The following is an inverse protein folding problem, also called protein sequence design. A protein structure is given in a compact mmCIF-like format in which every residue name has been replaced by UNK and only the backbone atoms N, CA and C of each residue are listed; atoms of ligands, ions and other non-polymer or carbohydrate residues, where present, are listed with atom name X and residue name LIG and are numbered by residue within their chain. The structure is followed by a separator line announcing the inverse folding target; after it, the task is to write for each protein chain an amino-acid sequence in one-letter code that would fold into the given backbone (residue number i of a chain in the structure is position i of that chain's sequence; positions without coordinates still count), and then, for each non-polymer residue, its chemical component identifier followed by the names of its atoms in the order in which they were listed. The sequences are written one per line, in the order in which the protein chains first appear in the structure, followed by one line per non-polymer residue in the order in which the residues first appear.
data_IF_504664387218
#
_entry.id   IF_504664387218
#
_cell.length_a   1.000
_cell.length_b   1.000
_cell.length_c   1.000
_cell.angle_alpha   90.00
_cell.angle_beta   90.00
_cell.angle_gamma   90.00
#
_symmetry.space_group_name_H-M   'P 1'
#
loop_
_entity.id
_entity.type
_entity.pdbx_description
1 polymer ?
#
# COMPACT_ATOMS: atom_id res chain seq x y z
N UNK A 1 3.35 11.82 -11.41
CA UNK A 1 4.06 10.59 -11.43
C UNK A 1 2.33 9.97 -11.31
N UNK A 2 2.51 8.92 -11.88
CA UNK A 2 3.19 7.64 -11.61
C UNK A 2 3.93 7.19 -10.14
N UNK A 3 4.55 7.13 -9.39
CA UNK A 3 4.91 6.23 -8.02
C UNK A 3 6.20 6.29 -7.51
N UNK A 4 6.90 6.23 -6.60
CA UNK A 4 7.92 5.77 -6.14
C UNK A 4 7.69 4.92 -5.15
N UNK A 5 7.99 3.81 -4.67
CA UNK A 5 7.54 2.80 -4.04
C UNK A 5 9.32 2.42 -3.13
N UNK A 6 9.72 2.66 -2.06
CA UNK A 6 11.34 2.21 -1.42
C UNK A 6 10.70 1.26 -0.70
N UNK A 7 11.22 -0.07 -0.79
CA UNK A 7 11.06 -1.24 0.40
C UNK A 7 12.52 -1.14 1.38
N UNK A 8 12.37 -0.57 2.30
CA UNK A 8 13.16 -1.12 3.52
C UNK A 8 12.99 -2.56 4.33
N UNK A 9 13.36 -3.53 4.20
CA UNK A 9 13.31 -4.90 4.32
C UNK A 9 13.85 -4.96 6.00
N UNK A 10 14.00 -4.03 6.54
CA UNK A 10 14.66 -4.19 7.79
C UNK A 10 13.55 -4.36 8.84
N UNK A 11 13.13 -4.86 10.13
CA UNK A 11 12.20 -4.87 11.31
C UNK A 11 12.94 -5.43 12.08
N UNK A 12 12.48 -4.82 13.31
CA UNK A 12 13.18 -5.25 14.92
C UNK A 12 12.95 -6.15 15.26
N UNK A 13 11.20 -7.02 15.09
CA UNK A 13 10.88 -7.96 15.18
C UNK A 13 9.94 -8.63 14.09
N UNK A 14 9.80 -9.98 14.03
CA UNK A 14 9.06 -10.80 12.99
C UNK A 14 7.26 -10.48 13.89
N UNK A 15 6.76 -9.57 13.25
CA UNK A 15 5.26 -9.64 13.61
C UNK A 15 4.25 -11.24 13.21
N UNK A 16 3.64 -11.58 13.60
CA UNK A 16 3.41 -13.15 13.44
C UNK A 16 2.40 -12.79 12.51
N UNK A 17 1.79 -11.96 12.15
CA UNK A 17 0.83 -12.00 10.92
C UNK A 17 1.51 -11.11 9.68
N UNK A 18 2.49 -10.81 9.59
CA UNK A 18 3.17 -9.62 8.76
C UNK A 18 3.68 -10.45 7.62
N UNK A 19 3.10 -10.72 6.27
CA UNK A 19 3.73 -11.00 4.99
C UNK A 19 4.95 -10.56 4.00
N UNK A 20 4.67 -9.11 4.42
CA UNK A 20 5.77 -8.50 3.77
C UNK A 20 7.26 -9.04 3.80
N UNK A 21 7.63 -8.46 2.33
CA UNK A 21 9.23 -8.96 2.47
C UNK A 21 10.11 -8.64 3.83
N UNK A 22 10.81 -8.90 5.08
CA UNK A 22 11.77 -8.39 5.85
C UNK A 22 12.78 -9.20 6.11
N UNK A 23 13.63 -8.70 7.09
CA UNK A 23 14.73 -9.35 7.54
C UNK A 23 14.57 -8.56 8.84
N UNK A 24 15.13 -9.57 10.07
CA UNK A 24 15.60 -9.07 11.45
C UNK A 24 16.76 -8.29 11.81
N UNK A 25 18.01 -8.85 10.87
CA UNK A 25 19.28 -8.38 11.02
C UNK A 25 19.57 -7.57 10.82
N UNK A 26 20.06 -6.17 11.64
CA UNK A 26 20.80 -4.73 10.85
C UNK A 26 21.76 -4.60 10.32
N UNK A 27 22.67 -5.59 10.73
CA UNK A 27 24.04 -5.38 9.77
C UNK A 27 24.59 -4.83 7.93
N UNK A 28 23.26 -5.37 7.80
CA UNK A 28 23.78 -5.18 6.60
C UNK A 28 22.80 -3.24 6.23
N UNK A 29 22.47 -2.57 6.79
CA UNK A 29 21.80 -1.56 6.50
C UNK A 29 22.52 -0.39 5.45
N UNK A 30 24.01 -0.14 5.99
CA UNK A 30 24.69 0.27 5.18
C UNK A 30 24.65 -0.27 3.86
N UNK A 31 25.06 -0.98 3.84
CA UNK A 31 25.43 -2.11 2.19
C UNK A 31 24.13 -2.23 1.57
N UNK A 32 23.26 -2.04 2.20
CA UNK A 32 21.74 -1.63 1.85
C UNK A 32 21.58 -0.89 0.78
N UNK A 33 21.78 0.52 2.01
CA UNK A 33 21.50 2.06 0.98
C UNK A 33 22.37 2.56 0.33
N UNK A 34 23.82 2.11 -0.01
CA UNK A 34 24.65 2.01 -1.17
C UNK A 34 24.35 1.25 -2.26
N UNK A 35 23.94 0.27 -1.96
CA UNK A 35 23.26 -0.82 -3.31
C UNK A 35 21.38 -0.11 -3.55
N UNK A 36 21.01 0.21 -2.72
CA UNK A 36 19.46 1.34 -2.89
C UNK A 36 19.74 2.73 -4.40
N UNK A 37 21.01 3.18 -3.63
CA UNK A 37 21.93 4.23 -4.12
C UNK A 37 21.86 4.19 -5.35
N UNK A 38 22.89 2.93 -5.49
CA UNK A 38 23.29 2.67 -6.79
C UNK A 38 22.21 1.82 -8.00
N UNK A 39 20.54 1.47 -7.29
CA UNK A 39 19.50 1.21 -7.92
C UNK A 39 19.19 2.71 -8.68
N UNK A 40 19.14 3.47 -7.45
CA UNK A 40 18.46 4.62 -8.10
C UNK A 40 19.12 5.27 -9.31
N UNK A 41 20.78 5.61 -9.20
CA UNK A 41 21.36 5.95 -10.28
C UNK A 41 21.32 5.06 -11.21
N UNK A 42 20.96 3.77 -11.27
CA UNK A 42 21.15 3.55 -12.34
C UNK A 42 20.08 3.72 -13.46
N UNK A 43 18.80 4.22 -12.83
CA UNK A 43 18.02 4.98 -13.72
C UNK A 43 18.04 5.90 -14.57
N UNK A 44 19.29 6.58 -14.25
CA UNK A 44 19.25 7.82 -14.80
C UNK A 44 19.62 7.70 -16.08
N UNK A 45 18.69 8.55 -16.68
CA UNK A 45 18.31 8.61 -18.43
C UNK A 45 17.60 7.76 -18.92
N UNK A 46 16.93 6.92 -18.24
CA UNK A 46 15.65 5.90 -18.46
C UNK A 46 14.20 6.64 -18.78
N UNK A 47 13.45 6.33 -19.81
CA UNK A 47 12.02 6.37 -19.37
C UNK A 47 11.12 6.92 -18.28
N UNK A 48 11.78 6.08 -17.31
CA UNK A 48 11.24 6.24 -16.12
C UNK A 48 11.16 7.85 -15.22
N UNK A 49 12.07 8.52 -15.12
CA UNK A 49 12.42 9.43 -15.14
C UNK A 49 11.92 10.81 -15.75
N UNK A 50 11.37 10.42 -16.83
CA UNK A 50 11.07 11.54 -18.33
C UNK A 50 9.71 12.12 -17.26
N UNK A 51 9.09 10.98 -16.44
CA UNK A 51 7.62 11.73 -15.69
C UNK A 51 8.28 12.24 -14.51
N UNK A 52 7.42 13.55 -14.39
CA UNK A 52 7.43 14.19 -13.22
C UNK A 52 7.20 13.80 -11.88
N UNK A 53 7.97 13.26 -10.88
CA UNK A 53 7.36 12.55 -9.51
C UNK A 53 6.55 13.12 -8.71
N UNK A 54 5.49 12.93 -8.10
CA UNK A 54 3.87 13.13 -7.39
C UNK A 54 3.82 13.21 -5.92
N UNK A 55 4.47 11.44 -5.90
CA UNK A 55 4.78 11.45 -4.91
C UNK A 55 6.34 10.64 -4.03
N UNK A 56 6.20 10.32 -2.97
CA UNK A 56 7.17 9.30 -2.39
C UNK A 56 6.96 8.46 -1.35
N UNK A 57 7.34 6.91 -1.50
CA UNK A 57 6.61 6.02 -0.39
C UNK A 57 7.40 5.25 0.56
N UNK A 58 8.28 5.68 1.10
CA UNK A 58 8.99 4.80 2.17
C UNK A 58 8.24 3.82 3.15
N UNK A 59 8.35 2.45 2.83
CA UNK A 59 7.89 1.39 3.43
C UNK A 59 8.41 0.08 3.37
N UNK A 60 7.74 -0.58 3.79
CA UNK A 60 8.29 -2.47 4.04
C UNK A 60 8.21 -2.99 5.20
N UNK A 61 9.70 -3.06 5.45
CA UNK A 61 10.01 -3.23 7.10
C UNK A 61 9.57 -2.53 7.96
N UNK A 62 10.78 -1.48 8.21
CA UNK A 62 10.29 -0.87 9.30
C UNK A 62 11.28 0.66 8.83
N UNK A 63 10.87 1.23 7.66
CA UNK A 63 11.71 2.41 6.98
C UNK A 63 12.29 3.18 8.17
N UNK A 64 11.58 3.44 8.87
CA UNK A 64 11.91 4.50 10.28
C UNK A 64 13.22 3.79 11.55
N UNK A 65 13.90 2.18 11.01
CA UNK A 65 14.87 1.93 11.24
C UNK A 65 16.34 2.66 10.89
N UNK A 66 16.05 3.45 9.67
CA UNK A 66 17.57 4.10 8.50
C UNK A 66 17.53 5.73 9.81
N UNK A 67 19.07 5.56 9.97
CA UNK A 67 19.29 7.00 10.52
C UNK A 67 18.69 8.21 8.97
N UNK A 68 18.71 9.32 9.87
CA UNK A 68 18.90 10.85 9.23
C UNK A 68 19.60 10.68 8.28
N UNK A 69 21.03 10.70 8.21
CA UNK A 69 21.57 10.68 7.19
C UNK A 69 21.90 9.73 5.72
N UNK A 70 21.56 8.07 5.98
CA UNK A 70 21.07 6.82 5.21
C UNK A 70 19.72 8.05 4.54
N UNK A 71 18.65 8.52 5.08
CA UNK A 71 17.34 8.47 4.65
C UNK A 71 17.82 10.16 3.64
N UNK A 72 18.59 11.05 3.59
CA UNK A 72 18.88 12.27 3.10
C UNK A 72 19.61 11.90 2.04
N UNK A 73 20.84 10.79 2.23
CA UNK A 73 21.36 10.30 0.93
C UNK A 73 20.35 9.55 -0.10
N UNK A 74 19.63 8.94 0.26
CA UNK A 74 18.67 8.67 -0.14
C UNK A 74 18.00 9.41 -1.20
N UNK A 75 17.17 10.38 -0.24
CA UNK A 75 16.32 11.54 -0.72
C UNK A 75 17.18 12.34 -1.82
N UNK A 76 18.61 12.78 -1.70
CA UNK A 76 19.24 13.55 -2.63
C UNK A 76 19.86 12.64 -4.45
N UNK A 77 19.83 11.46 -4.32
CA UNK A 77 19.81 10.78 -5.19
C UNK A 77 18.69 10.50 -6.17
N UNK A 78 17.79 10.71 -4.97
CA UNK A 78 16.45 10.53 -6.35
C UNK A 78 15.91 12.26 -6.26
N UNK A 79 16.29 12.78 -6.20
CA UNK A 79 16.11 14.47 -6.77
C UNK A 79 17.55 14.61 -7.78
N UNK A 80 18.56 13.83 -7.52
CA UNK A 80 19.59 13.72 -8.58
C UNK A 80 19.22 13.39 -10.00
N UNK A 81 18.85 11.87 -9.66
CA UNK A 81 17.88 11.41 -10.82
C UNK A 81 16.49 11.58 -11.45
N UNK A 82 15.34 12.01 -10.37
CA UNK A 82 13.64 12.36 -10.84
C UNK A 82 13.64 13.42 -10.64
N UNK A 83 13.10 14.42 -11.62
CA UNK A 83 12.42 15.55 -11.29
C UNK A 83 11.11 15.04 -10.19
N UNK A 84 11.69 15.68 -8.94
CA UNK A 84 10.61 15.31 -7.88
C UNK A 84 9.50 17.06 -7.82
N UNK A 85 8.34 17.11 -7.79
CA UNK A 85 7.31 17.78 -7.45
C UNK A 85 6.26 17.15 -6.53
N UNK A 86 6.63 16.55 -5.63
CA UNK A 86 5.85 15.68 -4.70
C UNK A 86 5.04 16.23 -3.87
N UNK A 87 3.73 15.82 -3.99
CA UNK A 87 2.49 15.89 -3.33
C UNK A 87 2.27 15.32 -1.99
N UNK A 88 2.95 14.36 -1.72
CA UNK A 88 3.29 13.72 -0.41
C UNK A 88 4.56 12.68 -0.65
N UNK A 89 4.96 12.96 0.77
CA UNK A 89 6.07 12.36 0.88
C UNK A 89 6.18 11.55 2.58
N UNK A 90 5.74 10.21 2.21
CA UNK A 90 5.51 9.08 3.47
C UNK A 90 6.80 8.85 3.93
N UNK A 91 6.53 8.28 5.40
CA UNK A 91 7.77 7.26 5.59
C UNK A 91 6.84 6.56 6.83
N UNK A 92 6.91 5.47 6.40
CA UNK A 92 6.41 3.95 7.80
C UNK A 92 6.88 3.82 8.86
N UNK A 93 6.68 3.85 10.11
CA UNK A 93 6.96 3.32 11.66
C UNK A 93 6.34 3.05 12.09
N UNK A 94 7.09 2.51 13.72
CA UNK A 94 6.40 1.77 14.34
C UNK A 94 6.70 2.51 15.71
N UNK A 95 5.94 3.03 17.25
CA UNK A 95 5.83 3.42 18.37
C UNK A 95 7.58 3.25 18.55
N UNK A 96 8.33 2.44 18.91
CA UNK A 96 8.86 2.12 19.28
C UNK A 96 10.47 2.83 18.73
N UNK A 97 10.22 3.65 17.75
CA UNK A 97 11.20 4.07 17.20
C UNK A 97 11.25 6.09 17.06
N UNK A 98 10.41 6.34 17.50
CA UNK A 98 9.87 7.73 17.66
C UNK A 98 10.65 8.30 18.81
N UNK A 99 11.26 9.39 18.51
CA UNK A 99 11.44 10.59 19.27
C UNK A 99 11.62 11.87 19.09
N UNK A 100 11.37 12.99 19.47
CA UNK A 100 11.23 14.14 18.86
C UNK A 100 11.99 14.83 17.83
N UNK A 101 13.41 14.64 18.42
CA UNK A 101 14.79 14.92 17.44
C UNK A 101 14.69 14.03 15.84
N UNK A 102 14.29 12.25 15.74
CA UNK A 102 13.99 11.57 14.90
C UNK A 102 12.99 12.37 14.33
N UNK A 103 11.55 13.18 14.18
CA UNK A 103 10.81 13.32 13.79
C UNK A 103 11.21 15.03 12.96
N UNK A 104 12.05 15.44 14.04
CA UNK A 104 12.37 17.22 13.24
C UNK A 104 13.59 17.01 12.09
N UNK A 105 14.30 15.91 12.41
CA UNK A 105 15.15 14.96 11.29
C UNK A 105 14.85 14.78 9.82
N UNK A 106 13.32 13.72 10.23
CA UNK A 106 12.80 13.60 9.13
C UNK A 106 12.10 14.90 8.15
N UNK A 107 11.59 15.56 9.20
CA UNK A 107 10.58 17.01 8.46
C UNK A 107 12.36 17.94 7.93
N UNK A 108 13.38 17.73 8.05
CA UNK A 108 14.20 18.45 7.52
C UNK A 108 14.96 17.22 5.92
N UNK A 109 14.43 16.55 6.08
CA UNK A 109 14.68 15.28 4.81
C UNK A 109 13.59 15.35 4.30
N UNK A 110 12.41 16.84 4.51
CA UNK A 110 11.04 17.07 3.12
C UNK A 110 10.16 15.45 3.59
N UNK A 111 10.26 15.09 4.60
CA UNK A 111 8.63 14.06 4.82
C UNK A 111 7.82 14.70 5.27
N UNK A 112 6.68 14.92 5.36
CA UNK A 112 5.67 15.93 5.14
C UNK A 112 4.44 14.79 5.60
N UNK A 113 4.53 13.31 5.45
CA UNK A 113 3.53 12.05 6.28
C UNK A 113 4.06 11.25 6.80
N UNK A 114 3.61 10.73 7.78
CA UNK A 114 4.15 9.29 8.89
C UNK A 114 3.06 8.29 8.62
N UNK A 115 3.33 7.64 8.15
CA UNK A 115 2.44 5.89 8.36
C UNK A 115 3.21 5.48 9.84
N UNK A 116 2.20 5.39 11.01
CA UNK A 116 2.24 4.47 11.98
C UNK A 116 1.73 3.41 12.34
N UNK A 117 2.32 2.14 12.47
CA UNK A 117 1.43 1.05 12.62
C UNK A 117 1.73 0.68 14.66
N UNK A 118 0.47 1.28 15.10
CA UNK A 118 -0.09 0.72 16.50
C UNK A 118 -0.85 -0.14 16.62
N UNK A 119 -1.62 -0.58 15.68
CA UNK A 119 -2.16 -2.03 15.49
C UNK A 119 -3.34 -2.34 16.19
N UNK A 120 -3.09 -1.71 17.76
CA UNK A 120 -3.77 -1.72 18.98
C UNK A 120 -3.11 -1.18 20.66
N UNK A 121 -4.06 -0.89 20.96
CA UNK A 121 -3.67 -0.42 22.34
C UNK A 121 -3.72 -1.28 23.60
N UNK A 122 -4.26 -2.47 22.80
CA UNK A 122 -4.57 -3.40 24.40
C UNK A 122 -2.96 -4.49 24.15
N UNK A 123 -2.52 -4.96 25.19
CA UNK A 123 -1.43 -5.64 25.49
C UNK A 123 -1.75 -7.13 25.24
N UNK A 124 -2.22 -7.40 25.67
CA UNK A 124 -2.78 -8.72 25.19
C UNK A 124 -2.73 -9.02 23.54
N UNK A 125 -3.57 -7.77 22.50
CA UNK A 125 -3.41 -8.03 21.20
C UNK A 125 -2.26 -7.73 20.92
N UNK A 126 -1.44 -6.48 21.10
CA UNK A 126 0.23 -6.20 20.92
C UNK A 126 1.26 -7.63 21.13
N UNK A 127 0.66 -8.69 22.31
CA UNK A 127 1.43 -9.81 22.43
C UNK A 127 1.14 -11.20 21.21
N UNK A 128 -0.21 -10.74 21.27
CA UNK A 128 -0.82 -12.09 20.08
C UNK A 128 -0.12 -11.90 19.04
N UNK A 129 -0.13 -10.37 18.75
CA UNK A 129 0.36 -9.99 17.23
C UNK A 129 1.88 -9.98 17.20
N UNK A 130 2.80 -10.33 18.66
CA UNK A 130 4.31 -10.20 18.71
C UNK A 130 4.84 -8.71 17.80
N UNK A 131 4.11 -7.72 18.31
CA UNK A 131 4.69 -6.58 18.29
C UNK A 131 6.20 -6.01 19.25
N UNK A 132 6.80 -5.16 18.22
CA UNK A 132 8.23 -4.76 19.25
C UNK A 132 7.92 -3.49 20.38
N UNK A 133 6.66 -2.64 20.09
CA UNK A 133 6.45 -1.85 21.10
C UNK A 133 4.87 -2.33 21.89
N UNK A 134 5.19 -1.77 23.26
CA UNK A 134 3.76 -2.09 24.30
C UNK A 134 2.64 -0.61 24.07
N UNK A 135 1.89 -0.81 24.80
CA UNK A 135 0.70 0.36 25.07
C UNK A 135 1.31 1.89 25.11
N UNK A 136 2.20 2.44 26.43
CA UNK A 136 2.82 3.20 26.82
C UNK A 136 3.88 4.03 25.49
N UNK A 137 4.42 2.79 24.93
CA UNK A 137 5.77 3.31 23.97
C UNK A 137 4.65 3.89 22.59
N UNK A 138 3.21 3.02 22.31
CA UNK A 138 2.15 3.17 21.21
C UNK A 138 1.67 5.41 21.52
N UNK A 139 1.29 5.36 22.81
CA UNK A 139 1.13 6.69 23.46
C UNK A 139 2.20 7.69 23.38
N UNK A 140 3.44 7.15 23.41
CA UNK A 140 4.44 8.38 24.06
C UNK A 140 4.46 8.28 22.19
N UNK A 141 4.53 7.75 21.41
CA UNK A 141 4.89 7.93 19.83
C UNK A 141 3.57 8.93 19.14
N UNK A 142 2.53 8.64 19.86
CA UNK A 142 1.70 9.70 19.44
C UNK A 142 1.66 10.96 19.97
N UNK A 143 1.55 10.98 20.88
CA UNK A 143 2.38 12.42 21.81
C UNK A 143 3.12 13.17 20.94
N UNK A 144 4.33 12.85 20.90
CA UNK A 144 5.40 13.43 19.91
C UNK A 144 5.13 13.38 18.60
N UNK A 145 4.29 12.78 17.67
CA UNK A 145 3.61 13.14 16.54
C UNK A 145 2.90 14.45 16.56
N UNK A 146 1.89 14.18 17.07
CA UNK A 146 1.17 15.14 17.84
C UNK A 146 1.64 16.74 18.27
N UNK A 147 2.63 16.98 18.89
CA UNK A 147 3.35 18.06 19.15
C UNK A 147 4.29 18.28 18.31
N UNK A 148 4.91 17.66 17.17
CA UNK A 148 5.76 17.49 16.13
C UNK A 148 5.10 18.81 15.15
N UNK A 149 5.63 19.28 14.25
CA UNK A 149 5.14 19.65 12.78
C UNK A 149 4.45 19.02 11.88
N UNK A 150 4.31 17.82 12.00
CA UNK A 150 3.69 16.42 10.80
C UNK A 150 1.77 17.17 11.29
N UNK A 151 1.81 17.21 10.26
CA UNK A 151 0.20 17.49 10.06
C UNK A 151 -1.07 16.56 9.67
N UNK A 152 -0.13 15.82 8.62
CA UNK A 152 -0.48 14.56 8.17
C UNK A 152 0.45 13.51 8.51
N UNK A 153 -0.69 12.41 9.35
CA UNK A 153 -0.35 11.09 9.82
C UNK A 153 -1.63 10.82 9.91
N UNK A 154 -0.69 8.93 9.51
CA UNK A 154 -1.64 7.73 9.67
C UNK A 154 -1.70 6.70 10.95
N UNK A 155 -2.44 6.64 11.21
CA UNK A 155 -2.44 5.54 12.81
C UNK A 155 -2.94 4.51 11.82
N UNK A 156 -2.33 2.59 11.56
CA UNK A 156 -2.74 1.90 11.64
C UNK A 156 -3.49 1.03 12.54
N UNK A 157 -4.45 0.43 12.55
CA UNK A 157 -5.01 -0.84 13.33
C UNK A 157 -5.58 -2.07 12.46
N UNK A 158 -5.22 -2.68 13.39
CA UNK A 158 -6.39 -4.33 13.32
C UNK A 158 -7.09 -4.70 14.30
N UNK A 159 -8.12 -4.91 13.30
CA UNK A 159 -9.46 -5.67 13.96
C UNK A 159 -9.83 -6.70 13.01
N UNK A 160 -10.72 -7.42 14.02
CA UNK A 160 -10.90 -8.90 13.99
C UNK A 160 -9.91 -10.08 14.39
N UNK A 161 -9.53 -9.20 15.62
CA UNK A 161 -8.48 -10.37 15.93
C UNK A 161 -9.17 -11.42 16.85
N UNK A 162 -8.43 -12.85 17.22
CA UNK A 162 -9.47 -13.89 18.15
C UNK A 162 -9.43 -13.23 19.45
N UNK A 163 -10.90 -13.73 19.43
CA UNK A 163 -11.65 -13.28 20.95
C UNK A 163 -11.51 -11.94 21.07
N UNK A 164 -11.17 -10.80 20.26
CA UNK A 164 -11.60 -9.57 20.35
C UNK A 164 -12.86 -8.83 20.62
N UNK A 165 -13.20 -7.98 21.85
CA UNK A 165 -14.86 -8.26 21.51
C UNK A 165 -15.00 -6.61 20.98
N UNK A 166 -16.21 -6.54 20.91
CA UNK A 166 -16.70 -4.92 20.21
C UNK A 166 -15.93 -3.93 21.38
N UNK A 167 -16.36 -4.04 22.58
CA UNK A 167 -15.54 -2.91 23.70
C UNK A 167 -14.17 -2.70 23.97
N UNK A 168 -13.31 -3.80 23.09
CA UNK A 168 -11.99 -3.96 23.14
C UNK A 168 -11.40 -2.86 21.64
N UNK A 169 -11.98 -2.97 20.94
CA UNK A 169 -12.26 -2.46 19.74
C UNK A 169 -12.69 -0.86 20.08
N UNK A 170 -13.89 -0.81 20.40
CA UNK A 170 -14.17 0.81 21.09
C UNK A 170 -13.31 1.36 21.70
N UNK A 171 -12.74 0.56 22.77
CA UNK A 171 -11.18 1.16 23.49
C UNK A 171 -10.40 1.65 22.62
N UNK A 172 -9.94 1.19 22.04
CA UNK A 172 -9.05 1.70 20.71
C UNK A 172 -9.37 2.38 19.50
N UNK A 173 -10.47 2.66 19.50
CA UNK A 173 -10.89 3.54 18.80
C UNK A 173 -10.73 5.15 20.10
N UNK A 174 -11.28 5.21 20.79
CA UNK A 174 -11.60 5.68 21.70
C UNK A 174 -10.10 6.70 21.95
N UNK A 175 -9.56 5.68 22.31
CA UNK A 175 -7.95 5.85 22.74
C UNK A 175 -7.30 6.85 21.29
N UNK A 176 -7.25 6.32 20.45
CA UNK A 176 -6.68 6.84 19.13
C UNK A 176 -7.36 8.06 18.96
N UNK A 177 -8.55 8.42 18.90
CA UNK A 177 -9.49 9.68 18.77
C UNK A 177 -8.91 10.97 19.93
N UNK A 178 -8.31 10.49 20.94
CA UNK A 178 -7.44 11.51 21.24
C UNK A 178 -6.34 12.12 21.21
N UNK A 179 -5.65 11.65 20.06
CA UNK A 179 -4.77 11.98 19.44
C UNK A 179 -5.25 13.00 18.05
N UNK A 180 -6.32 12.80 17.44
CA UNK A 180 -6.94 13.52 16.45
C UNK A 180 -7.00 12.94 15.22
N UNK A 181 -6.12 11.79 14.72
CA UNK A 181 -5.44 11.62 13.51
C UNK A 181 -5.91 11.73 12.01
N UNK A 182 -5.60 12.58 11.45
CA UNK A 182 -6.15 12.82 10.01
C UNK A 182 -6.98 11.58 8.95
N UNK A 183 -5.54 10.48 9.20
CA UNK A 183 -6.40 9.17 8.62
C UNK A 183 -5.62 8.31 9.65
N UNK A 184 -6.82 7.06 9.09
CA UNK A 184 -6.41 5.82 9.83
C UNK A 184 -6.77 4.98 8.79
N UNK A 185 -5.89 3.68 8.99
CA UNK A 185 -5.61 2.63 8.07
C UNK A 185 -6.46 1.42 9.60
N UNK A 186 -6.99 0.91 8.80
CA UNK A 186 -7.54 -0.33 9.77
C UNK A 186 -7.89 -1.40 8.94
N UNK A 187 -7.41 -2.41 9.42
CA UNK A 187 -7.52 -3.35 8.29
C UNK A 187 -7.84 -4.96 9.55
N UNK A 188 -8.64 -5.75 8.36
CA UNK A 188 -9.10 -7.09 9.05
C UNK A 188 -8.11 -7.48 9.07
N UNK A 189 -7.92 -8.24 10.50
CA UNK A 189 -6.58 -9.71 10.38
C UNK A 189 -6.87 -10.46 9.21
N UNK A 190 -5.85 -10.72 8.87
CA UNK A 190 -5.87 -11.79 7.50
C UNK A 190 -5.34 -12.71 7.85
N UNK A 191 -5.23 -13.80 7.38
CA UNK A 191 -3.99 -15.40 7.19
C UNK A 191 -3.31 -15.44 6.43
N UNK A 192 -2.07 -14.80 6.17
CA UNK A 192 -1.74 -15.33 5.01
C UNK A 192 -0.47 -16.57 5.35
N UNK A 193 -0.44 -17.13 3.91
CA UNK A 193 0.13 -18.37 3.92
C UNK A 193 1.36 -17.70 3.64
N UNK A 194 2.25 -17.93 4.72
CA UNK A 194 4.08 -18.50 5.41
C UNK A 194 4.01 -17.24 6.45
N UNK A 195 3.10 -17.47 7.45
CA UNK A 195 2.95 -16.47 8.46
C UNK A 195 3.18 -17.03 9.68
N UNK A 196 3.75 -17.28 10.60
CA UNK A 196 3.60 -17.74 11.68
C UNK A 196 1.98 -17.62 12.20
N UNK A 197 1.31 -16.81 12.13
CA UNK A 197 -0.13 -17.10 12.42
C UNK A 197 -1.06 -18.09 11.51
N UNK A 198 -0.50 -18.20 10.04
CA UNK A 198 -0.79 -19.42 9.39
C UNK A 198 -0.78 -20.49 10.00
N UNK A 199 0.77 -20.86 10.51
CA UNK A 199 1.18 -22.26 11.16
C UNK A 199 0.58 -22.50 12.47
N UNK A 200 -0.34 -21.07 13.40
CA UNK A 200 -0.79 -21.53 14.32
C UNK A 200 -2.19 -21.81 14.16
N UNK A 201 -2.76 -21.21 12.95
CA UNK A 201 -3.99 -21.84 12.98
C UNK A 201 -4.01 -23.67 12.36
N UNK A 202 -3.31 -23.68 11.23
CA UNK A 202 -2.99 -25.31 10.89
C UNK A 202 -3.12 -25.64 11.97
N UNK A 203 -2.10 -25.69 13.34
CA UNK A 203 -2.04 -26.48 14.08
C UNK A 203 -2.95 -26.77 15.08
N UNK A 204 -4.07 -25.87 15.01
CA UNK A 204 -5.03 -25.57 15.97
C UNK A 204 -4.97 -25.16 17.22
N UNK A 205 -3.93 -24.26 17.16
CA UNK A 205 -3.66 -23.72 18.37
C UNK A 205 -4.13 -21.93 18.19
N UNK A 206 -4.87 -21.34 17.26
CA UNK A 206 -5.43 -20.43 17.09
C UNK A 206 -6.87 -20.30 16.28
N UNK A 207 -7.73 -20.33 16.71
CA UNK A 207 -9.26 -20.09 15.95
C UNK A 207 -9.47 -18.50 15.61
N UNK A 208 -9.27 -18.56 13.93
CA UNK A 208 -9.80 -17.15 13.65
C UNK A 208 -11.03 -16.60 14.09
N UNK A 209 -11.27 -15.54 14.49
CA UNK A 209 -12.81 -14.79 14.18
C UNK A 209 -13.13 -15.66 13.30
N UNK A 210 -15.01 -15.47 13.21
CA UNK A 210 -16.06 -15.81 12.05
C UNK A 210 -16.02 -14.54 11.25
N UNK A 211 -16.58 -14.68 10.33
CA UNK A 211 -16.84 -13.25 9.23
C UNK A 211 -18.13 -12.41 9.76
N UNK A 212 -18.72 -13.26 10.55
CA UNK A 212 -19.90 -12.03 11.30
C UNK A 212 -19.37 -11.54 11.82
N UNK A 213 -18.47 -11.90 12.84
CA UNK A 213 -18.08 -11.02 14.05
C UNK A 213 -16.84 -10.12 13.45
N UNK A 214 -16.31 -10.61 12.26
CA UNK A 214 -15.47 -9.74 11.72
C UNK A 214 -15.97 -8.20 10.64
N UNK A 215 -17.01 -8.86 10.44
CA UNK A 215 -18.30 -7.92 9.52
C UNK A 215 -18.72 -6.68 10.87
N UNK A 216 -19.32 -7.42 11.50
CA UNK A 216 -19.76 -6.60 13.03
C UNK A 216 -19.00 -5.57 13.62
N UNK A 217 -17.54 -5.82 13.81
CA UNK A 217 -16.89 -5.08 14.14
C UNK A 217 -15.99 -4.11 12.96
N UNK A 218 -16.01 -4.14 11.84
CA UNK A 218 -15.86 -3.58 10.50
C UNK A 218 -16.77 -2.13 10.24
N UNK A 219 -18.30 -2.70 10.80
CA UNK A 219 -19.33 -1.55 10.59
C UNK A 219 -19.04 -0.91 12.14
N UNK A 220 -18.82 -1.48 13.17
CA UNK A 220 -18.75 -0.84 14.73
C UNK A 220 -17.34 0.71 14.10
N UNK A 221 -16.64 0.21 13.25
CA UNK A 221 -15.22 1.26 13.22
C UNK A 221 -16.10 2.24 11.82
N UNK A 222 -16.68 1.81 11.06
CA UNK A 222 -16.81 2.66 10.24
C UNK A 222 -18.24 3.62 10.72
N UNK A 223 -19.00 3.44 11.98
CA UNK A 223 -19.50 4.40 12.57
C UNK A 223 -18.94 4.69 13.32
N UNK A 224 -18.72 4.56 14.11
CA UNK A 224 -17.49 5.14 15.46
C UNK A 224 -16.77 6.38 14.65
N UNK A 225 -15.92 6.29 13.35
CA UNK A 225 -15.14 7.08 12.80
C UNK A 225 -16.04 7.89 12.31
N UNK A 226 -16.79 7.69 11.30
CA UNK A 226 -17.79 8.79 11.18
C UNK A 226 -18.31 10.25 11.78
N UNK A 227 -18.30 9.81 13.18
CA UNK A 227 -18.81 10.72 14.11
C UNK A 227 -17.07 11.97 14.42
N UNK A 228 -16.09 11.26 13.80
CA UNK A 228 -14.96 12.07 13.76
C UNK A 228 -14.81 12.98 12.36
N UNK A 229 -15.67 12.73 11.67
CA UNK A 229 -15.69 13.21 10.26
C UNK A 229 -14.32 12.50 9.32
N UNK A 230 -13.95 11.09 9.76
CA UNK A 230 -13.36 10.41 8.82
C UNK A 230 -14.13 9.19 8.55
N UNK A 231 -14.14 9.55 7.10
CA UNK A 231 -15.08 8.68 6.14
C UNK A 231 -14.38 7.76 5.62
N UNK A 232 -14.31 6.58 5.12
CA UNK A 232 -14.27 5.31 4.45
C UNK A 232 -14.19 6.02 3.00
N UNK A 233 -12.99 5.85 2.41
CA UNK A 233 -12.36 6.23 0.84
C UNK A 233 -11.66 4.98 0.58
N UNK A 234 -11.33 3.87 0.97
CA UNK A 234 -10.60 2.39 0.61
C UNK A 234 -11.19 1.53 1.61
N UNK A 235 -11.38 0.42 1.30
CA UNK A 235 -12.12 -0.54 2.05
C UNK A 235 -11.34 -0.93 3.30
N UNK A 236 -10.01 -0.27 4.15
CA UNK A 236 -9.37 -0.52 4.84
C UNK A 236 -8.90 1.00 5.71
N UNK A 237 -9.70 2.04 4.80
CA UNK A 237 -8.81 3.37 4.62
C UNK A 237 -9.71 4.64 5.39
N UNK A 238 -9.07 5.35 6.10
CA UNK A 238 -10.40 5.89 6.51
C UNK A 238 -9.65 7.39 6.32
N UNK A 239 -9.87 8.66 6.16
CA UNK A 239 -9.77 9.80 6.27
C UNK A 239 -10.54 11.19 6.60
N UNK A 240 -10.31 12.01 6.58
CA UNK A 240 -10.87 13.51 6.93
C UNK A 240 -10.57 14.54 5.23
N UNK A 241 -11.32 15.15 5.10
CA UNK A 241 -11.28 15.65 4.05
C UNK A 241 -9.86 16.13 3.37
N UNK A 242 -9.80 15.47 1.98
CA UNK A 242 -7.98 16.39 2.04
C UNK A 242 -6.73 15.38 2.37
N UNK A 243 -7.15 14.65 3.27
CA UNK A 243 -5.74 13.38 3.82
C UNK A 243 -6.13 12.46 3.62
N UNK A 244 -6.79 12.13 2.06
CA UNK A 244 -6.78 11.02 1.23
C UNK A 244 -4.77 10.28 1.00
N UNK A 245 -4.40 9.51 1.25
CA UNK A 245 -3.01 9.25 1.22
C UNK A 245 -3.10 9.00 -0.66
N UNK A 246 -2.18 9.60 -0.49
CA UNK A 246 -1.77 10.17 -2.60
C UNK A 246 -1.58 9.17 -3.56
N UNK A 247 -0.35 8.60 -2.11
CA UNK A 247 0.73 7.49 -3.23
C UNK A 247 -0.79 6.17 -3.16
N UNK A 248 -1.13 5.76 -2.57
CA UNK A 248 -2.18 4.65 -2.40
C UNK A 248 -2.96 4.91 -3.82
N UNK A 249 -3.66 6.27 -4.20
CA UNK A 249 -4.51 6.47 -5.02
C UNK A 249 -3.51 6.26 -6.31
N UNK A 250 -2.61 6.53 -6.36
CA UNK A 250 -1.80 6.19 -7.88
C UNK A 250 -1.93 4.76 -8.35
N UNK A 251 -1.89 4.10 -7.22
CA UNK A 251 -2.32 2.31 -7.11
C UNK A 251 -3.94 1.89 -8.12
N UNK A 252 -4.55 2.50 -7.35
CA UNK A 252 -5.76 2.76 -7.63
C UNK A 252 -6.49 2.90 -8.83
N UNK A 253 -5.58 4.14 -8.93
CA UNK A 253 -5.59 4.90 -10.56
C UNK A 253 -5.37 4.30 -11.49
N UNK A 254 -4.25 3.53 -11.74
CA UNK A 254 -3.43 3.00 -12.68
C UNK A 254 -2.36 3.72 -12.83
N UNK A 255 -2.09 4.36 -12.48
CA UNK A 255 -0.91 5.66 -12.28
C UNK A 255 0.76 4.16 -12.55
N UNK A 256 1.67 4.92 -13.49
CA UNK A 256 2.64 4.03 -12.98
C UNK A 256 3.56 4.17 -11.97
N UNK A 257 4.35 3.27 -11.69
CA UNK A 257 4.92 3.53 -10.60
C UNK A 257 6.57 2.89 -10.61
N UNK A 258 7.23 2.89 -9.77
CA UNK A 258 8.62 2.21 -9.64
C UNK A 258 9.19 1.99 -8.35
N UNK A 259 8.55 0.58 -7.96
CA UNK A 259 9.22 0.05 -6.74
C UNK A 259 11.03 -0.32 -6.31
N UNK A 260 11.92 0.37 -5.63
CA UNK A 260 12.51 0.38 -5.49
C UNK A 260 13.60 -0.55 -4.10
N UNK A 261 14.56 -1.35 -3.97
CA UNK A 261 14.38 -2.11 -2.79
C UNK A 261 14.35 -3.27 -3.34
N UNK A 262 14.36 -4.67 -2.24
CA UNK A 262 14.28 -6.24 -2.51
C UNK A 262 12.67 -6.16 -2.19
N UNK A 263 11.96 -6.89 -3.04
CA UNK A 263 10.42 -7.01 -2.98
C UNK A 263 9.74 -6.48 -3.69
N UNK A 264 10.66 -5.42 -3.95
CA UNK A 264 9.16 -3.74 -4.05
C UNK A 264 8.80 -4.45 -5.42
N UNK A 265 7.38 -3.65 -6.16
CA UNK A 265 6.65 -3.89 -6.69
C UNK A 265 6.53 -2.39 -8.14
N UNK A 266 6.71 -2.73 -9.11
CA UNK A 266 6.71 -1.41 -10.44
C UNK A 266 4.98 -1.80 -11.12
N UNK A 267 5.10 -0.66 -11.75
CA UNK A 267 3.64 -1.06 -12.84
C UNK A 267 4.03 -0.19 -13.82
N UNK A 268 4.18 -0.41 -15.07
CA UNK A 268 4.31 0.87 -16.57
C UNK A 268 3.59 0.51 -17.56
N UNK A 269 2.51 1.45 -17.89
CA UNK A 269 1.69 1.65 -18.94
C UNK A 269 1.85 2.68 -19.55
N UNK A 270 2.64 2.62 -20.90
CA UNK A 270 3.42 3.57 -21.69
C UNK A 270 1.96 3.91 -22.09
N UNK A 271 2.06 5.36 -22.31
CA UNK A 271 1.26 6.09 -22.94
C UNK A 271 1.52 6.72 -24.45
N UNK A 272 2.32 6.26 -25.19
CA UNK A 272 2.78 6.02 -26.64
C UNK A 272 3.56 4.89 -26.94
N UNK A 273 3.27 4.51 -28.43
CA UNK A 273 4.25 3.48 -29.10
C UNK A 273 5.64 3.96 -29.23
N UNK A 274 6.62 5.59 -28.72
CA UNK A 274 7.62 5.66 -28.71
C UNK A 274 8.27 4.96 -27.17
N UNK A 275 7.45 5.33 -26.17
CA UNK A 275 7.14 4.39 -25.15
C UNK A 275 7.68 3.53 -25.00
N UNK A 276 6.82 2.43 -25.52
CA UNK A 276 6.08 1.16 -26.09
C UNK A 276 7.63 0.47 -26.56
N UNK A 277 8.51 1.10 -27.64
CA UNK A 277 9.66 0.69 -28.37
C UNK A 277 10.69 1.07 -27.37
N UNK A 278 10.70 2.03 -26.60
CA UNK A 278 11.65 2.49 -25.57
C UNK A 278 11.83 1.01 -24.89
N UNK A 279 10.80 0.91 -24.27
CA UNK A 279 10.87 -0.44 -22.69
C UNK A 279 11.17 -1.60 -23.88
N UNK A 280 10.95 -2.25 -24.79
CA UNK A 280 11.44 -3.05 -25.87
C UNK A 280 12.83 -3.04 -25.70
N UNK A 281 13.36 -2.18 -26.39
CA UNK A 281 14.92 -1.94 -26.71
C UNK A 281 14.95 -2.12 -25.07
N UNK A 282 15.02 -1.52 -23.99
CA UNK A 282 15.42 -1.49 -22.62
C UNK A 282 15.47 -3.29 -22.00
N UNK A 283 15.14 -4.29 -23.11
CA UNK A 283 14.80 -5.96 -22.43
C UNK A 283 13.57 -6.02 -21.72
N UNK A 284 12.72 -4.92 -21.64
CA UNK A 284 11.44 -4.97 -20.75
C UNK A 284 10.19 -5.26 -21.14
N UNK A 285 10.40 -6.60 -20.79
CA UNK A 285 8.73 -7.00 -21.02
C UNK A 285 8.06 -7.50 -22.00
N UNK A 286 8.11 -6.82 -23.12
CA UNK A 286 7.35 -6.93 -24.80
C UNK A 286 7.81 -8.31 -25.38
N UNK A 287 7.29 -9.59 -25.10
CA UNK A 287 8.39 -10.32 -26.42
C UNK A 287 8.21 -10.08 -27.48
N UNK A 288 9.74 -10.71 -28.20
CA UNK A 288 9.75 -10.23 -29.59
C UNK A 288 9.18 -11.42 -30.07
N UNK A 289 8.07 -11.24 -30.86
CA UNK A 289 7.35 -12.59 -31.61
C UNK A 289 6.27 -13.19 -31.16
N UNK A 290 5.72 -12.65 -30.16
CA UNK A 290 4.70 -12.96 -29.38
C UNK A 290 3.86 -11.95 -30.32
N UNK A 291 2.43 -12.30 -30.68
CA UNK A 291 1.61 -11.60 -31.16
C UNK A 291 1.10 -10.16 -30.38
N UNK A 292 2.25 -9.38 -30.19
CA UNK A 292 2.45 -8.51 -29.02
C UNK A 292 1.35 -7.06 -29.31
N UNK A 293 0.45 -7.02 -29.75
CA UNK A 293 -0.55 -5.86 -30.46
C UNK A 293 -1.58 -6.00 -28.95
N UNK A 294 -1.41 -7.19 -28.27
CA UNK A 294 -2.38 -7.25 -26.56
C UNK A 294 -2.11 -6.77 -25.97
N UNK A 295 -0.79 -6.58 -25.61
CA UNK A 295 -0.36 -6.50 -24.40
C UNK A 295 0.37 -4.82 -24.15
N UNK A 296 -0.33 -4.14 -23.69
CA UNK A 296 -0.26 -2.91 -23.03
C UNK A 296 0.76 -2.07 -22.01
N UNK A 297 0.65 -2.81 -20.55
CA UNK A 297 1.43 -2.51 -19.68
C UNK A 297 2.09 -3.82 -19.17
N UNK A 298 2.99 -3.78 -18.16
CA UNK A 298 4.24 -3.94 -17.57
C UNK A 298 4.14 -3.75 -16.06
N UNK A 299 4.33 -5.04 -15.44
CA UNK A 299 4.66 -5.24 -14.28
C UNK A 299 6.02 -6.33 -13.25
N UNK A 300 6.55 -5.86 -13.21
CA UNK A 300 7.59 -6.54 -12.43
C UNK A 300 7.83 -6.43 -10.56
N UNK A 301 8.66 -7.01 -10.48
CA UNK A 301 9.11 -6.77 -9.01
C UNK A 301 10.75 -7.10 -8.59
N UNK A 302 11.24 -6.88 -7.58
CA UNK A 302 13.15 -6.92 -7.13
C UNK A 302 12.87 -8.62 -6.31
N UNK A 303 13.36 -9.03 -6.39
CA UNK A 303 13.97 -10.04 -5.56
C UNK A 303 14.01 -9.83 -4.00
N UNK A 304 13.41 -10.63 -3.77
CA UNK A 304 13.00 -11.15 -2.28
C UNK A 304 13.70 -11.46 -1.43
N UNK A 305 14.97 -11.19 -1.57
CA UNK A 305 16.54 -11.41 -1.12
C UNK A 305 17.36 -10.48 -1.09
N UNK A 306 17.42 -9.92 0.64
CA UNK A 306 18.40 -8.99 0.69
C UNK A 306 20.34 -9.32 0.42
N UNK A 307 20.33 -10.04 0.48
CA UNK A 307 21.72 -10.39 0.61
C UNK A 307 22.27 -10.26 -1.39
N UNK A 308 21.40 -11.32 -2.13
CA UNK A 308 21.07 -11.29 -3.52
C UNK A 308 21.13 -9.70 -4.08
N UNK A 309 19.90 -9.28 -3.16
CA UNK A 309 20.01 -7.79 -3.94
C UNK A 309 21.44 -6.86 -3.59
N UNK A 310 21.59 -7.27 -2.23
CA UNK A 310 23.46 -6.07 -2.41
C UNK A 310 24.43 -6.93 -3.08
N UNK A 311 24.79 -7.65 -3.39
CA UNK A 311 25.81 -8.40 -4.00
C UNK A 311 25.83 -7.95 -5.75
N UNK A 312 24.48 -7.54 -6.14
CA UNK A 312 24.49 -7.30 -7.33
C UNK A 312 25.41 -6.33 -8.28
N UNK A 313 26.66 -6.09 -7.08
CA UNK A 313 27.32 -5.01 -7.76
C UNK A 313 27.29 -4.81 -8.88
N UNK A 314 26.59 -3.20 -10.09
CA UNK A 314 27.01 -2.86 -11.09
C UNK A 314 26.17 -3.87 -12.37
N UNK A 315 25.31 -4.59 -11.60
CA UNK A 315 24.22 -4.96 -12.86
C UNK A 315 22.06 -4.66 -12.19
N UNK A 316 22.28 -3.24 -11.82
CA UNK A 316 20.81 -2.95 -11.52
C UNK A 316 19.70 -2.38 -12.63
N UNK A 317 20.31 -1.96 -13.49
CA UNK A 317 19.94 -1.65 -14.62
C UNK A 317 19.18 -2.76 -15.39
N UNK A 318 19.87 -4.35 -15.43
CA UNK A 318 18.88 -5.24 -16.31
C UNK A 318 18.86 -6.68 -15.70
N UNK A 319 19.18 -6.50 -14.57
CA UNK A 319 19.20 -8.21 -13.90
C UNK A 319 18.52 -7.90 -12.33
N UNK A 320 18.04 -6.97 -12.18
CA UNK A 320 16.85 -6.82 -10.76
C UNK A 320 15.96 -7.27 -10.75
N UNK A 321 15.43 -6.92 -12.21
CA UNK A 321 13.70 -7.41 -12.22
C UNK A 321 13.22 -8.71 -12.18
N UNK A 322 12.31 -9.40 -11.64
CA UNK A 322 11.79 -10.56 -11.85
C UNK A 322 10.44 -10.54 -12.00
N UNK A 323 9.81 -11.55 -12.24
CA UNK A 323 8.45 -11.46 -12.34
C UNK A 323 7.79 -10.61 -13.22
N UNK A 324 8.54 -10.23 -14.55
CA UNK A 324 8.06 -9.50 -15.32
C UNK A 324 6.77 -10.31 -16.22
N UNK A 325 5.82 -9.21 -16.08
CA UNK A 325 4.56 -9.70 -16.67
C UNK A 325 4.01 -9.26 -17.56
N UNK A 326 3.82 -8.96 -18.73
CA UNK A 326 3.36 -7.70 -19.68
C UNK A 326 1.47 -7.91 -19.00
N UNK A 327 0.86 -7.21 -19.26
CA UNK A 327 -0.70 -7.29 -18.74
C UNK A 327 -1.02 -6.49 -20.17
N UNK A 328 -2.76 -6.95 -20.63
CA UNK A 328 -3.53 -6.71 -21.77
C UNK A 328 -4.77 -5.77 -21.33
N UNK A 329 -5.20 -5.23 -22.12
CA UNK A 329 -6.40 -3.92 -21.91
C UNK A 329 -7.78 -5.07 -21.64
N UNK A 330 -7.81 -6.66 -21.85
CA UNK A 330 -9.08 -6.45 -20.90
C UNK A 330 -8.81 -7.17 -19.16
N UNK A 331 -7.07 -7.32 -18.70
CA UNK A 331 -6.91 -7.48 -17.75
C UNK A 331 -6.82 -6.17 -16.96
N UNK A 332 -6.59 -4.99 -17.56
CA UNK A 332 -6.42 -3.91 -16.56
C UNK A 332 -7.75 -3.20 -16.50
N UNK A 333 -8.74 -3.84 -17.54
CA UNK A 333 -10.02 -3.04 -17.49
C UNK A 333 -10.91 -3.92 -15.62
N UNK A 334 -10.41 -4.97 -16.03
CA UNK A 334 -10.94 -6.03 -15.05
C UNK A 334 -10.39 -5.43 -13.39
N UNK A 335 -9.16 -5.33 -13.65
CA UNK A 335 -8.18 -4.83 -12.50
C UNK A 335 -8.41 -3.08 -11.81
N UNK A 336 -9.13 -2.23 -13.02
CA UNK A 336 -9.71 -1.30 -12.71
C UNK A 336 -11.24 -0.99 -12.29
N UNK A 337 -12.25 -2.18 -12.53
CA UNK A 337 -13.29 -2.70 -11.83
C UNK A 337 -13.33 -3.07 -10.49
N UNK A 338 -11.97 -3.90 -10.19
CA UNK A 338 -11.64 -4.41 -8.91
C UNK A 338 -11.24 -3.53 -7.68
N UNK A 339 -10.43 -2.59 -7.81
CA UNK A 339 -9.60 -1.88 -7.49
C UNK A 339 -10.83 -0.48 -7.23
N UNK A 340 -11.45 -0.27 -8.20
CA UNK A 340 -12.30 0.38 -8.09
C UNK A 340 -13.69 0.66 -6.70
N UNK A 341 -14.14 -0.96 -7.01
CA UNK A 341 -15.35 -1.52 -6.28
C UNK A 341 -14.87 -1.03 -4.44
N UNK A 342 -12.89 -1.56 -4.34
CA UNK A 342 -12.52 -1.32 -3.16
C UNK A 342 -12.44 0.39 -2.78
N UNK A 343 -12.47 1.04 -3.48
CA UNK A 343 -12.95 2.60 -3.61
C UNK A 343 -14.16 3.04 -3.46
N UNK A 344 -14.32 4.22 -2.61
CA UNK A 344 -15.71 5.31 -2.63
C UNK A 344 -16.01 5.64 -4.10
N UNK A 345 -14.68 5.91 -4.64
CA UNK A 345 -15.11 5.63 -5.39
C UNK A 345 -15.92 5.15 -7.05
N UNK A 346 -15.47 4.04 -6.65
CA UNK A 346 -16.22 2.89 -7.62
C UNK A 346 -15.40 3.27 -9.40
N UNK A 347 -15.92 2.35 -9.81
CA UNK A 347 -15.34 2.49 -11.08
C UNK A 347 -16.54 3.09 -11.92
N UNK A 348 -16.04 3.84 -13.50
CA UNK A 348 -16.56 4.49 -14.32
C UNK A 348 -16.74 3.80 -15.67
N UNK A 349 -17.83 3.84 -16.12
CA UNK A 349 -17.94 2.82 -17.57
C UNK A 349 -17.60 3.69 -19.11
N UNK A 350 -18.05 5.00 -18.69
CA UNK A 350 -17.31 5.46 -19.99
C UNK A 350 -15.84 5.80 -19.78
N UNK A 351 -14.98 5.45 -18.67
CA UNK A 351 -13.57 5.31 -18.67
C UNK A 351 -13.11 3.86 -19.13
N UNK A 352 -14.18 2.83 -19.05
CA UNK A 352 -13.49 1.64 -19.28
C UNK A 352 -13.77 1.73 -20.72
N UNK A 353 -14.39 2.14 -21.51
CA UNK A 353 -14.68 2.09 -22.94
C UNK A 353 -13.70 3.04 -23.63
N UNK A 354 -13.59 4.10 -22.85
CA UNK A 354 -12.58 4.95 -23.72
C UNK A 354 -11.07 4.93 -23.35
N UNK A 355 -10.50 4.98 -22.06
CA UNK A 355 -9.52 4.26 -21.64
C UNK A 355 -9.26 2.95 -21.63
N UNK A 356 -9.58 1.86 -21.81
CA UNK A 356 -9.40 0.71 -21.27
C UNK A 356 -9.71 -0.58 -22.60
N UNK A 357 -10.63 0.58 -23.49
CA UNK A 357 -11.35 -0.33 -24.92
C UNK A 357 -11.91 -1.23 -23.99
N UNK A 358 -13.04 -1.53 -23.04
CA UNK A 358 -14.00 -2.68 -22.79
C UNK A 358 -14.84 -2.70 -22.24
N UNK A 359 -16.05 -2.98 -23.01
CA UNK A 359 -17.28 -3.31 -23.11
C UNK A 359 -17.74 -4.50 -22.37
N UNK A 360 -18.71 -4.33 -21.38
CA UNK A 360 -19.27 -5.44 -20.85
C UNK A 360 -20.30 -6.29 -21.61
N UNK A 361 -19.86 -7.74 -21.28
CA UNK A 361 -21.00 -8.70 -21.99
C UNK A 361 -22.51 -8.88 -21.37
N UNK A 362 -23.23 -9.16 -22.09
CA UNK A 362 -24.82 -9.45 -21.73
C UNK A 362 -25.04 -10.00 -20.04
N UNK A 363 -24.03 -10.83 -19.87
CA UNK A 363 -24.29 -11.15 -18.58
C UNK A 363 -23.87 -10.20 -17.89
N UNK A 364 -22.38 -9.65 -17.70
CA UNK A 364 -21.99 -8.87 -17.04
C UNK A 364 -23.30 -7.30 -16.75
N UNK A 365 -23.58 -6.97 -17.77
CA UNK A 365 -24.89 -6.13 -17.69
C UNK A 365 -26.17 -6.29 -16.70
N UNK A 366 -26.46 -7.80 -17.23
CA UNK A 366 -27.50 -8.26 -16.08
C UNK A 366 -27.00 -8.24 -14.85
N UNK A 367 -25.83 -8.65 -14.50
CA UNK A 367 -25.48 -8.39 -13.06
C UNK A 367 -25.04 -7.69 -12.42
N UNK A 368 -24.57 -6.46 -13.02
CA UNK A 368 -24.70 -5.09 -12.88
C UNK A 368 -26.08 -4.42 -12.17
N UNK A 369 -26.83 -4.41 -12.87
CA UNK A 369 -28.26 -4.64 -12.92
C UNK A 369 -28.90 -4.99 -11.83
N UNK A 370 -28.76 -6.55 -11.86
CA UNK A 370 -29.25 -7.21 -10.51
C UNK A 370 -28.47 -6.47 -9.45
N UNK A 371 -27.25 -6.64 -9.17
CA UNK A 371 -26.55 -5.72 -8.04
C UNK A 371 -26.77 -4.35 -7.29
N UNK A 372 -27.42 -3.63 -8.55
CA UNK A 372 -27.85 -2.25 -8.52
C UNK A 372 -29.27 -2.68 -7.38
N UNK A 373 -30.07 -3.47 -8.26
CA UNK A 373 -31.65 -3.30 -8.22
C UNK A 373 -31.49 -4.37 -6.29
N UNK A 374 -29.84 -5.02 -5.98
CA UNK A 374 -30.14 -5.66 -4.89
C UNK A 374 -29.42 -4.33 -3.41
N UNK A 375 -29.47 -3.24 -3.92
CA UNK A 375 -28.85 -2.41 -3.08
C UNK A 375 -27.17 -2.06 -2.53
N UNK A 376 -26.64 -3.20 -3.58
CA UNK A 376 -25.20 -3.63 -3.11
C UNK A 376 -24.52 -2.85 -4.11
N UNK A 377 -24.83 -2.30 -5.43
CA UNK A 377 -24.18 -1.17 -5.96
C UNK A 377 -24.83 0.16 -5.91
N UNK A 378 -24.31 1.47 -5.62
CA UNK A 378 -25.09 2.71 -6.23
C UNK A 378 -24.11 2.98 -7.33
N UNK A 379 -25.53 3.64 -8.26
CA UNK A 379 -25.00 4.19 -9.40
C UNK A 379 -25.61 5.36 -9.65
N UNK A 380 -24.37 6.53 -9.79
CA UNK A 380 -24.95 7.97 -10.14
C UNK A 380 -24.32 8.43 -11.68
N UNK A 381 -24.98 8.43 -12.46
CA UNK A 381 -24.59 8.76 -14.09
C UNK A 381 -23.96 7.15 -14.33
N UNK A 382 -22.51 7.04 -15.09
CA UNK A 382 -21.70 6.51 -15.66
C UNK A 382 -20.88 6.04 -14.67
N UNK A 383 -20.96 6.22 -13.17
CA UNK A 383 -20.16 5.89 -12.14
C UNK A 383 -20.98 4.58 -11.39
N UNK A 384 -20.42 3.83 -10.63
CA UNK A 384 -20.67 2.31 -10.11
C UNK A 384 -19.88 2.54 -8.72
N UNK A 385 -20.34 2.32 -7.23
CA UNK A 385 -19.60 2.34 -6.54
C UNK A 385 -20.19 1.44 -5.47
N UNK A 386 -19.44 1.00 -4.43
CA UNK A 386 -20.56 -0.59 -3.50
C UNK A 386 -20.99 0.82 -2.65
N UNK A 387 -22.18 0.22 -2.02
CA UNK A 387 -22.97 0.73 -0.86
C UNK A 387 -22.67 0.43 0.13
N UNK A 388 -22.86 0.90 1.93
CA UNK A 388 -22.37 -0.24 2.95
C UNK A 388 -22.81 -1.40 2.88
N UNK A 389 -23.42 -1.91 2.28
CA UNK A 389 -24.06 -2.99 2.26
C UNK A 389 -22.95 -3.87 1.45
N UNK A 390 -22.63 -3.25 0.22
CA UNK A 390 -21.81 -4.27 -0.38
C UNK A 390 -20.49 -3.87 -0.23
N UNK A 391 -19.92 -2.79 0.45
CA UNK A 391 -18.14 -2.79 1.21
C UNK A 391 -18.41 -4.41 1.75
N UNK A 392 -19.25 -4.73 2.42
CA UNK A 392 -18.68 -6.13 3.05
C UNK A 392 -18.42 -7.53 2.16
N UNK A 393 -19.03 -7.14 0.99
CA UNK A 393 -18.50 -8.26 -0.26
C UNK A 393 -17.70 -7.81 -1.00
N UNK A 394 -17.29 -6.92 -1.06
CA UNK A 394 -15.99 -5.98 -2.18
C UNK A 394 -15.89 -7.24 -3.23
N UNK A 395 -14.81 -7.82 -3.21
CA UNK A 395 -13.99 -8.91 -2.86
C UNK A 395 -14.96 -10.18 -4.03
N UNK A 396 -16.64 -10.26 -3.25
CA UNK A 396 -17.48 -10.84 -3.65
C UNK A 396 -17.53 -10.70 -4.94
N UNK A 397 -18.47 -9.23 -4.85
CA UNK A 397 -19.18 -8.85 -6.18
C UNK A 397 -18.01 -8.58 -7.06
N UNK A 398 -17.01 -8.34 -6.83
CA UNK A 398 -15.88 -7.83 -7.92
C UNK A 398 -15.91 -9.48 -9.03
N UNK A 399 -15.87 -10.11 -7.52
CA UNK A 399 -15.84 -11.24 -8.54
C UNK A 399 -16.38 -12.18 -9.49
N UNK A 400 -17.91 -11.81 -8.98
CA UNK A 400 -19.02 -12.32 -9.84
C UNK A 400 -19.63 -11.61 -10.52
N UNK A 401 -18.87 -10.26 -10.45
CA UNK A 401 -19.41 -9.19 -11.88
C UNK A 401 -18.23 -9.74 -13.03
N UNK A 402 -16.93 -10.15 -12.96
CA UNK A 402 -16.54 -10.15 -13.64
C UNK A 402 -15.81 -11.71 -14.29
N UNK A 403 -17.16 -13.12 -13.73
CA UNK A 403 -16.92 -14.17 -13.72
C UNK A 403 -17.99 -14.34 -15.11
#
# INVERSE_FOLDING_TARGET
MSGIYIHIPFCKQACSYCDFYFVTKSVQKEDFVSSLIQEIAALEGHLFTEEVVRSVYFGGGTPSLLTSDQLERIMAELERVFTLEVDELTIEMNPDNVTPDYLMSLKACGFDRISMGVQSFSEKSLSFMNRAHNRDQALKALDDIVASSFKNYTVDLIYGLPNQTKSELQEDIDQLMEFDPPHISAYALTIEHNTRLAKQVELGKVKPADDDHVVNQMDLLAESLKNYSLYRYEVSSFAKEGFQAKHNQIYWNHGNYIGLGPGAHSFWWPKSSEEKKKLIGDGLGFSKGSSSEKEVALRWSNPKDLMAYIHKKNDYQQKIRTLIEPVNESSLAEEYIWLGLRTSRGFDHTLLLDLYKFEFNTKQHVRLKKLVKEGKISQSGDRFSLTTEGVRLADYIALDLLS
#
